data_IF_001382565704
#
_entry.id   IF_001382565704
#
_cell.length_a   1.000
_cell.length_b   1.000
_cell.length_c   1.000
_cell.angle_alpha   90.00
_cell.angle_beta   90.00
_cell.angle_gamma   90.00
#
_symmetry.space_group_name_H-M   'P 1'
#
loop_
_entity.id
_entity.type
_entity.pdbx_description
1 polymer ?
#
# COMPACT_ATOMS: atom_id res chain seq x y z
N UNK A 1 8.77 -7.89 22.61
CA UNK A 1 8.73 -8.17 20.98
C UNK A 1 7.30 -7.78 20.31
N UNK A 2 7.31 -7.16 19.35
CA UNK A 2 6.54 -7.02 18.82
C UNK A 2 6.43 -7.40 17.22
N UNK A 3 5.53 -8.60 17.33
CA UNK A 3 5.05 -9.25 16.36
C UNK A 3 4.84 -8.90 15.38
N UNK A 4 4.69 -7.97 13.83
CA UNK A 4 4.41 -7.45 12.51
C UNK A 4 3.39 -8.18 12.35
N UNK A 5 2.19 -8.80 11.73
CA UNK A 5 1.62 -9.47 11.66
C UNK A 5 1.10 -9.04 10.17
N UNK A 6 1.66 -9.70 9.13
CA UNK A 6 1.12 -8.96 8.05
C UNK A 6 -0.10 -9.74 7.63
N UNK A 7 -1.14 -9.26 7.45
CA UNK A 7 -2.72 -10.00 6.50
C UNK A 7 -3.02 -9.49 5.42
N UNK A 8 -2.25 -10.01 4.59
CA UNK A 8 -2.23 -10.19 2.91
C UNK A 8 -3.81 -10.40 2.46
N UNK A 9 -5.13 -10.44 3.39
CA UNK A 9 -6.11 -10.54 2.99
C UNK A 9 -6.94 -9.47 3.01
N UNK A 10 -7.91 -9.04 1.85
CA UNK A 10 -8.97 -7.91 1.45
C UNK A 10 -10.37 -7.54 2.96
N UNK A 11 -9.16 -6.97 4.25
CA UNK A 11 -9.76 -7.26 4.87
C UNK A 11 -10.45 -5.57 4.89
N UNK A 12 -12.20 -5.77 4.58
CA UNK A 12 -12.84 -4.71 4.54
C UNK A 12 -11.97 -3.57 5.97
N UNK A 13 -12.17 -2.70 5.82
CA UNK A 13 -11.31 -1.75 7.22
C UNK A 13 -12.01 -2.12 8.24
N UNK A 14 -11.91 -2.64 9.14
CA UNK A 14 -12.29 -2.74 10.49
C UNK A 14 -12.78 -1.51 11.20
N UNK A 15 -13.92 -1.02 11.71
CA UNK A 15 -14.78 -0.04 11.87
C UNK A 15 -13.33 0.24 13.09
N UNK A 16 -12.92 2.04 13.03
CA UNK A 16 -12.08 2.07 14.21
C UNK A 16 -12.55 1.91 15.71
N UNK A 17 -14.04 1.53 15.54
CA UNK A 17 -14.83 2.20 17.00
C UNK A 17 -14.48 1.14 18.03
N UNK A 18 -13.63 -0.17 17.99
CA UNK A 18 -13.64 -0.99 19.17
C UNK A 18 -12.27 -0.57 20.13
N UNK A 19 -11.37 0.11 19.61
CA UNK A 19 -10.23 0.42 20.38
C UNK A 19 -9.92 1.74 21.36
N UNK A 20 -10.70 1.11 22.46
CA UNK A 20 -10.73 2.55 23.73
C UNK A 20 -9.42 2.78 24.11
N UNK A 21 -8.33 2.94 23.80
CA UNK A 21 -6.83 3.56 24.41
C UNK A 21 -6.93 4.14 22.87
N UNK A 22 -6.34 5.75 23.58
CA UNK A 22 -5.75 6.84 22.66
C UNK A 22 -4.44 6.21 21.65
N UNK A 23 -3.61 5.54 22.33
CA UNK A 23 -2.49 4.82 21.78
C UNK A 23 -3.08 3.71 20.71
N UNK A 24 -4.03 3.19 20.82
CA UNK A 24 -4.29 2.21 19.41
C UNK A 24 -5.08 3.10 18.54
N UNK A 25 -5.72 4.25 18.57
CA UNK A 25 -6.37 4.64 18.01
C UNK A 25 -5.38 5.54 16.63
N UNK A 26 -3.93 6.01 17.62
CA UNK A 26 -3.04 6.80 17.05
C UNK A 26 -2.50 4.96 15.73
N UNK A 27 -2.20 4.18 16.89
CA UNK A 27 -1.46 3.22 15.59
C UNK A 27 -2.28 2.79 14.36
N UNK A 28 -4.16 2.89 14.66
CA UNK A 28 -4.38 3.01 13.31
C UNK A 28 -4.50 3.95 12.47
N UNK A 29 -4.78 4.97 12.96
CA UNK A 29 -4.70 6.19 12.12
C UNK A 29 -2.99 6.13 10.69
N UNK A 30 -1.91 5.91 11.50
CA UNK A 30 -0.40 5.25 11.26
C UNK A 30 -0.52 4.55 10.01
N UNK A 31 -0.89 3.26 10.91
CA UNK A 31 -1.47 2.12 9.49
C UNK A 31 -2.48 2.64 8.40
N UNK A 32 -3.06 3.14 8.35
CA UNK A 32 -4.64 3.42 7.76
C UNK A 32 -3.49 4.86 6.08
N UNK A 33 -2.94 5.68 7.17
CA UNK A 33 -1.71 6.68 6.73
C UNK A 33 -0.83 5.63 5.65
N UNK A 34 0.00 4.72 6.23
CA UNK A 34 1.04 4.22 5.42
C UNK A 34 0.12 3.03 4.34
N UNK A 35 -1.18 2.43 4.20
CA UNK A 35 -1.99 1.95 3.12
C UNK A 35 -2.10 2.78 2.13
N UNK A 36 -2.45 3.84 2.16
CA UNK A 36 -2.73 4.84 1.12
C UNK A 36 -0.81 5.09 0.33
N UNK A 37 -0.37 5.49 1.38
CA UNK A 37 1.26 5.90 0.56
C UNK A 37 1.81 4.28 -0.03
N UNK A 38 1.17 2.76 0.79
CA UNK A 38 1.85 1.58 -0.02
C UNK A 38 0.72 1.56 -1.79
N UNK A 39 -0.31 2.27 -1.84
CA UNK A 39 -0.98 2.21 -2.84
C UNK A 39 -0.65 3.54 -3.67
N UNK A 40 0.12 4.20 -3.71
CA UNK A 40 0.34 5.73 -4.28
C UNK A 40 2.20 5.05 -4.74
N UNK A 41 2.69 4.08 -4.05
CA UNK A 41 3.77 3.35 -4.56
C UNK A 41 3.71 2.34 -5.35
N UNK A 42 2.66 1.48 -5.93
CA UNK A 42 2.36 0.53 -6.43
C UNK A 42 2.04 1.06 -7.73
N UNK A 43 1.12 2.35 -7.65
CA UNK A 43 1.03 2.77 -8.76
C UNK A 43 1.83 3.70 -9.70
N UNK A 44 2.70 4.30 -8.75
CA UNK A 44 3.79 4.99 -9.52
C UNK A 44 5.13 3.36 -10.07
N UNK A 45 4.60 2.47 -9.41
CA UNK A 45 5.83 1.24 -9.80
C UNK A 45 5.15 0.92 -11.27
N UNK A 46 3.79 0.82 -10.88
CA UNK A 46 2.85 0.64 -12.53
C UNK A 46 3.40 0.98 -13.58
N UNK A 47 3.35 2.66 -13.48
CA UNK A 47 3.47 3.70 -14.75
C UNK A 47 4.92 3.42 -15.10
N UNK A 48 5.97 3.34 -14.01
CA UNK A 48 7.53 3.03 -14.85
C UNK A 48 7.49 1.52 -15.43
N UNK A 49 6.80 0.23 -14.88
CA UNK A 49 6.50 -0.85 -15.74
C UNK A 49 6.12 -0.43 -17.03
N UNK A 50 5.40 0.18 -17.27
CA UNK A 50 4.57 0.83 -18.61
C UNK A 50 5.41 1.64 -19.52
N UNK A 51 6.60 2.46 -18.58
CA UNK A 51 7.26 3.44 -19.43
C UNK A 51 8.49 2.50 -19.99
N UNK A 52 8.53 1.34 -19.21
CA UNK A 52 9.83 0.55 -20.09
C UNK A 52 9.67 -0.34 -20.62
N UNK A 53 8.18 -1.21 -20.86
CA UNK A 53 7.34 -1.49 -21.99
C UNK A 53 7.39 -0.46 -23.18
N UNK A 54 7.00 0.29 -22.81
CA UNK A 54 6.94 1.20 -24.21
C UNK A 54 8.66 1.28 -24.82
N UNK A 55 9.29 1.45 -24.33
CA UNK A 55 10.86 1.34 -24.49
C UNK A 55 11.42 0.65 -25.22
N UNK A 56 11.07 -0.51 -24.55
CA UNK A 56 11.54 -1.88 -25.42
C UNK A 56 10.68 -1.92 -26.72
N UNK A 57 9.45 -2.05 -26.75
CA UNK A 57 8.82 -1.88 -27.80
C UNK A 57 9.07 -1.37 -29.12
N UNK A 58 9.75 0.33 -28.74
CA UNK A 58 10.03 1.17 -29.48
C UNK A 58 11.63 0.58 -29.99
N UNK A 59 11.95 -0.23 -29.04
CA UNK A 59 13.69 -0.61 -29.49
C UNK A 59 13.63 -1.82 -30.52
N UNK A 60 12.55 -2.40 -30.26
CA UNK A 60 12.38 -3.89 -31.20
C UNK A 60 11.84 -3.36 -32.56
N UNK A 61 11.07 -2.54 -32.85
CA UNK A 61 10.79 -1.75 -34.41
C UNK A 61 11.86 -1.71 -34.93
N UNK A 62 12.99 -1.31 -34.57
CA UNK A 62 14.56 -0.86 -35.27
C UNK A 62 15.43 -1.89 -35.89
#
# INVERSE_FOLDING_TARGET
>A
MVEIVTTTGDCDVVDPGHFTSESAQILIREIMGCNRDLENIQKNINEAKNKMKNIIDVLGRV
#
